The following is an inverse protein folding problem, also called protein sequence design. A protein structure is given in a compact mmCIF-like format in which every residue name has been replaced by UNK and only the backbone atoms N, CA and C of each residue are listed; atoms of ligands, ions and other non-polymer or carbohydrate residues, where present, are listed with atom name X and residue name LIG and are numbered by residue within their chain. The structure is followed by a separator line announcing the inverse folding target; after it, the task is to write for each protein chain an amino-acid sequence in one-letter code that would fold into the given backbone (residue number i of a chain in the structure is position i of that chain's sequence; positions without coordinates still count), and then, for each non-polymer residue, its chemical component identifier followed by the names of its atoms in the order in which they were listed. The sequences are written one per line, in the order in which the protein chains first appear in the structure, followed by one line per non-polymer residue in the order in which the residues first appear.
data_IF_851577711798
#
_entry.id   IF_851577711798
#
_cell.length_a   1.000
_cell.length_b   1.000
_cell.length_c   1.000
_cell.angle_alpha   90.00
_cell.angle_beta   90.00
_cell.angle_gamma   90.00
#
_symmetry.space_group_name_H-M   'P 1'
#
loop_
_entity.id
_entity.type
_entity.pdbx_description
1 polymer ?
#
# COMPACT_ATOMS: atom_id res chain seq x y z
N UNK A 1 37.29 -66.68 -53.21
CA UNK A 1 37.71 -65.44 -53.31
C UNK A 1 36.93 -64.35 -53.12
N UNK A 2 36.59 -63.33 -52.30
CA UNK A 2 35.51 -62.59 -51.92
C UNK A 2 36.09 -61.57 -51.05
N UNK A 3 36.05 -60.34 -51.66
CA UNK A 3 36.76 -59.11 -50.77
C UNK A 3 35.19 -58.67 -50.16
N UNK A 4 35.52 -58.43 -49.00
CA UNK A 4 34.42 -57.54 -48.53
C UNK A 4 34.80 -56.67 -47.93
N UNK A 5 34.29 -54.98 -48.44
CA UNK A 5 34.48 -53.61 -48.02
C UNK A 5 33.55 -53.38 -46.77
N UNK A 6 34.07 -53.02 -45.74
CA UNK A 6 33.75 -52.82 -44.10
C UNK A 6 33.67 -51.05 -44.89
N UNK A 7 32.18 -50.48 -45.24
CA UNK A 7 31.66 -49.31 -45.09
C UNK A 7 31.86 -48.47 -44.07
N UNK A 8 32.50 -47.99 -43.44
CA UNK A 8 32.79 -46.71 -42.20
C UNK A 8 31.73 -45.88 -42.33
N UNK A 9 30.50 -45.66 -41.41
CA UNK A 9 30.18 -44.25 -41.66
C UNK A 9 30.50 -43.60 -40.32
N UNK A 10 31.19 -42.54 -40.52
CA UNK A 10 31.19 -41.29 -39.21
C UNK A 10 29.43 -41.22 -38.33
N UNK A 11 29.61 -41.23 -37.58
CA UNK A 11 27.69 -40.89 -36.43
C UNK A 11 28.50 -38.64 -36.58
N UNK A 12 27.57 -38.83 -37.12
CA UNK A 12 27.70 -37.01 -36.44
C UNK A 12 26.65 -36.52 -35.18
N UNK A 13 27.40 -36.52 -34.76
CA UNK A 13 26.66 -36.01 -33.02
C UNK A 13 26.79 -34.85 -33.37
N UNK A 14 25.65 -34.20 -33.75
CA UNK A 14 24.94 -32.77 -33.93
C UNK A 14 24.61 -32.43 -32.04
N UNK A 15 25.67 -31.33 -31.51
CA UNK A 15 25.34 -31.06 -30.07
C UNK A 15 24.57 -30.05 -30.64
N UNK A 16 23.23 -29.83 -29.91
CA UNK A 16 22.30 -28.84 -29.86
C UNK A 16 22.85 -27.64 -28.36
N UNK A 17 24.05 -26.59 -28.53
CA UNK A 17 23.73 -25.42 -27.68
C UNK A 17 22.73 -24.84 -27.52
N UNK A 18 22.41 -25.70 -25.98
CA UNK A 18 20.89 -24.50 -25.57
C UNK A 18 21.47 -23.20 -25.55
N UNK A 19 21.38 -22.25 -26.11
CA UNK A 19 21.16 -21.23 -25.71
C UNK A 19 20.26 -20.70 -24.70
N UNK A 20 20.65 -20.43 -23.23
CA UNK A 20 20.39 -20.16 -22.12
C UNK A 20 20.03 -18.02 -22.30
N UNK A 21 19.16 -17.87 -22.48
CA UNK A 21 19.00 -16.11 -22.55
C UNK A 21 19.08 -16.21 -21.19
N UNK A 22 19.62 -15.11 -20.41
CA UNK A 22 19.50 -14.59 -18.98
C UNK A 22 18.28 -13.90 -19.63
N UNK A 23 17.09 -14.45 -18.78
CA UNK A 23 15.93 -13.29 -18.53
C UNK A 23 16.40 -12.41 -17.41
N UNK A 24 17.01 -11.10 -18.64
CA UNK A 24 17.08 -9.71 -17.93
C UNK A 24 15.96 -9.39 -17.35
N UNK A 25 15.71 -9.19 -15.86
CA UNK A 25 14.45 -8.85 -14.82
C UNK A 25 14.95 -7.52 -15.32
N UNK A 26 14.09 -7.08 -16.49
CA UNK A 26 13.96 -5.48 -16.24
C UNK A 26 13.60 -4.78 -15.65
N UNK A 27 13.92 -5.02 -14.20
CA UNK A 27 13.54 -3.77 -13.12
C UNK A 27 13.39 -2.68 -13.70
N UNK A 28 11.58 -2.36 -13.91
CA UNK A 28 11.66 -1.30 -14.63
C UNK A 28 12.07 -0.18 -13.40
N UNK A 29 12.89 0.93 -13.93
CA UNK A 29 13.28 2.06 -12.88
C UNK A 29 11.45 3.01 -12.96
N UNK A 30 11.52 2.15 -11.60
CA UNK A 30 10.36 3.41 -11.15
C UNK A 30 11.04 4.62 -11.02
N UNK A 31 10.85 5.75 -11.53
CA UNK A 31 11.44 6.89 -11.61
C UNK A 31 10.95 7.55 -10.38
N UNK A 32 11.75 8.16 -9.93
CA UNK A 32 12.06 8.52 -8.37
C UNK A 32 11.64 10.26 -8.68
N UNK A 33 10.64 10.56 -9.27
CA UNK A 33 9.72 10.86 -9.53
C UNK A 33 9.14 12.33 -8.39
N UNK A 34 8.77 11.04 -7.09
CA UNK A 34 7.95 11.38 -6.37
C UNK A 34 8.58 10.92 -4.93
N UNK A 35 8.85 11.46 -3.58
CA UNK A 35 9.77 11.10 -2.52
C UNK A 35 8.69 10.20 -1.70
N UNK A 36 7.51 9.56 -1.85
CA UNK A 36 6.66 8.42 -1.32
C UNK A 36 7.26 7.33 -1.08
N UNK A 37 8.36 7.11 -1.97
CA UNK A 37 9.09 5.77 -1.99
C UNK A 37 10.17 5.78 -1.11
N UNK A 38 10.36 7.20 -0.96
CA UNK A 38 12.08 6.89 -0.44
C UNK A 38 12.72 6.37 1.07
N UNK A 39 11.46 5.72 1.51
CA UNK A 39 11.98 4.74 2.44
C UNK A 39 11.39 3.12 2.53
N UNK A 40 11.73 3.15 0.94
CA UNK A 40 11.35 1.96 0.65
C UNK A 40 10.17 1.50 0.04
N UNK A 41 9.85 0.23 -1.02
CA UNK A 41 8.66 0.07 -1.19
C UNK A 41 8.31 -1.29 -0.17
N UNK A 42 7.21 -0.87 0.44
CA UNK A 42 6.91 -1.75 1.49
C UNK A 42 6.50 -3.45 1.20
N UNK A 43 6.22 -3.77 -0.30
CA UNK A 43 6.35 -5.18 -0.45
C UNK A 43 6.03 -5.58 -2.06
N UNK A 44 5.87 -6.90 -2.44
CA UNK A 44 5.57 -6.75 -3.45
C UNK A 44 4.35 -6.66 -4.11
N UNK A 45 3.69 -6.39 -5.63
CA UNK A 45 2.97 -6.16 -5.96
C UNK A 45 3.08 -6.27 -7.47
N UNK A 46 1.50 -7.08 -7.83
CA UNK A 46 1.28 -7.05 -9.69
C UNK A 46 1.67 -5.51 -9.96
N UNK A 47 1.27 -4.44 -9.85
CA UNK A 47 1.06 -3.29 -10.11
C UNK A 47 1.94 -1.84 -9.12
N UNK A 48 2.92 -1.50 -9.06
CA UNK A 48 3.44 -0.29 -7.98
C UNK A 48 3.38 1.03 -9.22
N UNK A 49 2.44 1.88 -8.14
CA UNK A 49 2.07 3.23 -9.09
C UNK A 49 2.58 4.13 -7.95
N UNK A 50 3.63 5.09 -8.57
CA UNK A 50 3.80 6.07 -7.85
C UNK A 50 3.41 7.62 -8.40
N UNK A 51 2.79 8.57 -7.81
CA UNK A 51 1.96 9.52 -8.05
C UNK A 51 2.17 11.09 -7.54
N UNK A 52 1.83 12.15 -7.53
CA UNK A 52 2.47 13.01 -6.88
C UNK A 52 2.18 13.28 -5.37
N UNK A 53 1.23 12.85 -5.06
CA UNK A 53 0.28 12.60 -3.49
C UNK A 53 0.80 11.10 -2.44
N UNK A 54 0.92 10.09 -3.53
CA UNK A 54 0.81 8.63 -2.85
C UNK A 54 1.52 8.03 -3.57
N UNK A 55 2.41 6.79 -3.62
CA UNK A 55 2.63 5.87 -3.71
C UNK A 55 1.77 4.72 -3.43
N UNK A 56 0.96 3.20 -4.51
CA UNK A 56 0.49 2.54 -4.19
C UNK A 56 0.93 1.06 -4.65
N UNK A 57 0.61 -0.09 -4.27
CA UNK A 57 0.81 -1.97 -4.82
C UNK A 57 -0.15 -2.10 -4.88
N UNK A 58 -0.67 -2.35 -5.79
CA UNK A 58 -2.22 -3.48 -6.90
C UNK A 58 -1.71 -4.67 -6.24
N UNK A 59 -2.76 -5.29 -5.64
CA UNK A 59 -3.14 -6.62 -5.89
C UNK A 59 -4.15 -6.90 -7.04
N UNK A 60 -4.02 -7.46 -7.91
CA UNK A 60 -5.16 -8.12 -9.03
C UNK A 60 -6.47 -8.90 -8.60
N UNK A 61 -5.60 -10.04 -7.42
CA UNK A 61 -6.63 -11.02 -7.17
C UNK A 61 -6.90 -10.57 -5.86
N UNK A 62 -6.77 -9.61 -5.53
CA UNK A 62 -8.03 -8.55 -4.42
C UNK A 62 -8.73 -7.37 -5.23
N UNK A 63 -8.33 -7.03 -6.54
CA UNK A 63 -8.79 -6.01 -6.83
C UNK A 63 -8.80 -4.45 -5.80
N UNK A 64 -7.75 -4.52 -5.28
CA UNK A 64 -7.45 -3.24 -4.28
C UNK A 64 -5.29 -3.00 -4.19
N UNK A 65 -5.51 -2.08 -3.49
CA UNK A 65 -3.60 -2.39 -2.62
C UNK A 65 -4.25 -2.55 -1.82
N UNK A 66 -2.73 -3.17 -1.72
CA UNK A 66 -2.28 -3.87 -0.35
C UNK A 66 -1.53 -2.88 0.90
N UNK A 67 -0.79 -2.24 0.02
CA UNK A 67 -0.27 -0.80 0.85
C UNK A 67 -0.23 0.26 -0.55
N UNK A 68 -1.16 1.56 0.61
CA UNK A 68 -0.81 2.86 0.11
C UNK A 68 0.20 4.22 1.10
N UNK A 69 1.55 4.04 0.40
CA UNK A 69 3.05 5.07 1.18
C UNK A 69 2.78 6.50 0.99
N UNK A 70 2.72 7.40 1.58
CA UNK A 70 2.54 8.70 1.26
C UNK A 70 3.48 9.69 2.66
N UNK A 71 4.09 10.75 2.09
CA UNK A 71 4.80 11.84 2.99
C UNK A 71 3.66 12.66 3.67
N UNK A 72 3.24 13.38 4.73
CA UNK A 72 2.59 13.91 4.90
C UNK A 72 3.16 15.15 5.91
N UNK A 73 2.93 16.39 5.51
CA UNK A 73 3.48 17.51 5.89
C UNK A 73 2.97 18.35 6.72
N UNK A 74 3.23 19.34 7.57
CA UNK A 74 2.35 20.70 8.04
C UNK A 74 1.78 21.71 7.25
N UNK A 75 2.85 21.65 6.63
CA UNK A 75 1.99 22.55 5.47
C UNK A 75 1.10 21.61 4.43
N UNK A 76 1.12 20.83 3.65
CA UNK A 76 -0.11 20.22 3.46
C UNK A 76 -1.12 19.90 3.81
N UNK A 77 -0.90 19.50 5.08
CA UNK A 77 -2.39 19.11 6.08
C UNK A 77 -3.03 20.70 6.34
N UNK A 78 -2.55 22.15 6.55
CA UNK A 78 -2.50 23.78 6.79
C UNK A 78 -3.28 23.66 5.31
N UNK A 79 -2.42 23.20 4.35
CA UNK A 79 -3.09 24.05 2.81
C UNK A 79 -4.16 23.29 2.18
N UNK A 80 -5.22 23.87 1.83
CA UNK A 80 -6.74 23.65 1.54
C UNK A 80 -7.00 24.34 0.03
N UNK A 81 -5.99 23.67 -0.48
CA UNK A 81 -6.36 24.03 -1.59
C UNK A 81 -7.58 23.59 -2.84
N UNK A 82 -7.67 22.74 -2.66
CA UNK A 82 -8.73 21.94 -3.76
C UNK A 82 -10.29 21.79 -2.40
N UNK A 83 -11.22 21.79 -2.89
CA UNK A 83 -12.13 20.91 -1.92
C UNK A 83 -12.49 19.59 -2.92
N UNK A 84 -13.12 18.47 -1.65
CA UNK A 84 -13.46 16.99 -1.77
C UNK A 84 -14.03 17.24 -3.57
N UNK A 85 -13.40 15.92 -4.16
CA UNK A 85 -14.20 16.13 -5.53
C UNK A 85 -15.25 15.31 -5.72
N UNK A 86 -15.95 14.20 -4.68
CA UNK A 86 -16.48 13.32 -4.80
C UNK A 86 -16.28 12.32 -6.19
N UNK A 87 -15.12 12.27 -7.06
CA UNK A 87 -15.26 12.14 -8.35
C UNK A 87 -14.68 10.68 -8.55
N UNK A 88 -15.49 9.69 -8.24
CA UNK A 88 -14.70 8.27 -7.81
C UNK A 88 -14.64 7.84 -9.41
N UNK A 89 -13.03 7.56 -9.64
CA UNK A 89 -12.77 6.89 -11.25
C UNK A 89 -12.11 5.71 -11.00
N UNK A 90 -12.07 4.47 -12.12
CA UNK A 90 -11.36 3.75 -12.82
C UNK A 90 -9.86 4.46 -12.89
N UNK A 91 -9.00 3.71 -12.26
CA UNK A 91 -7.40 4.26 -12.35
C UNK A 91 -6.56 3.73 -13.81
N UNK A 92 -6.37 4.33 -14.40
CA UNK A 92 -5.99 4.53 -16.04
C UNK A 92 -4.85 3.99 -15.99
N UNK A 93 -3.77 3.78 -14.84
CA UNK A 93 -2.69 3.45 -14.73
C UNK A 93 -2.59 1.68 -14.07
N UNK A 94 -3.26 1.32 -13.62
CA UNK A 94 -3.93 -0.34 -13.62
C UNK A 94 -3.88 -1.05 -14.82
N UNK A 95 -3.30 -1.69 -15.25
CA UNK A 95 -3.26 -2.23 -16.77
C UNK A 95 -4.42 -3.04 -17.27
N UNK A 96 -4.96 -4.04 -16.19
CA UNK A 96 -6.19 -4.82 -16.06
C UNK A 96 -7.42 -4.44 -15.87
N UNK A 97 -7.47 -3.01 -15.34
CA UNK A 97 -8.17 -2.37 -14.93
C UNK A 97 -8.58 -1.98 -13.58
N UNK A 98 -8.76 -1.46 -13.04
CA UNK A 98 -9.10 -1.42 -11.23
C UNK A 98 -10.57 -2.27 -11.10
N UNK A 99 -11.35 -1.79 -9.58
CA UNK A 99 -12.40 -1.90 -9.62
C UNK A 99 -12.96 -0.67 -9.84
N UNK A 100 -14.46 -0.65 -10.08
CA UNK A 100 -15.47 0.27 -10.40
C UNK A 100 -16.67 0.73 -9.75
N UNK A 101 -17.54 1.66 -10.10
CA UNK A 101 -18.60 1.98 -9.32
C UNK A 101 -19.62 1.36 -9.12
N UNK A 102 -19.71 0.21 -10.02
CA UNK A 102 -20.44 -1.53 -9.99
C UNK A 102 -20.41 -2.22 -9.09
N UNK A 103 -19.07 -2.05 -8.65
CA UNK A 103 -18.52 -3.29 -7.35
C UNK A 103 -19.13 -2.85 -6.36
N UNK A 104 -19.22 -1.44 -5.95
CA UNK A 104 -19.38 -0.88 -4.61
C UNK A 104 -21.19 -0.55 -4.58
N UNK A 105 -21.89 -0.67 -5.75
CA UNK A 105 -22.99 -0.57 -5.85
C UNK A 105 -23.97 -1.39 -4.93
N UNK A 106 -24.83 -1.16 -4.23
CA UNK A 106 -25.42 -1.69 -3.17
C UNK A 106 -24.62 -3.18 -2.51
N UNK A 107 -23.41 -2.82 -2.46
CA UNK A 107 -22.70 -3.64 -1.94
C UNK A 107 -22.72 -3.72 -0.02
N UNK A 108 -23.17 -2.53 0.03
CA UNK A 108 -22.99 -2.51 1.72
C UNK A 108 -21.90 -1.84 2.64
N UNK A 109 -20.96 -1.86 1.48
CA UNK A 109 -19.68 -0.99 2.13
C UNK A 109 -19.56 0.49 1.34
N UNK A 110 -18.93 1.29 1.99
CA UNK A 110 -18.36 2.46 1.34
C UNK A 110 -17.20 2.70 0.80
N UNK A 111 -17.25 3.32 0.16
CA UNK A 111 -15.57 3.08 -1.09
C UNK A 111 -14.91 4.23 0.05
N UNK A 112 -13.71 3.32 1.07
CA UNK A 112 -12.80 3.81 1.89
C UNK A 112 -11.70 4.19 1.64
N UNK A 113 -11.28 5.48 1.44
CA UNK A 113 -10.09 5.98 0.88
C UNK A 113 -8.90 5.69 1.89
N UNK A 114 -7.44 4.63 0.98
CA UNK A 114 -6.78 4.51 2.14
C UNK A 114 -5.88 5.65 2.65
N UNK A 115 -5.10 6.41 1.13
CA UNK A 115 -4.73 8.09 0.99
C UNK A 115 -5.62 8.51 1.21
N UNK A 116 -6.42 9.56 2.44
CA UNK A 116 -7.17 9.89 2.60
C UNK A 116 -7.67 11.51 1.86
N UNK A 117 -8.88 11.81 1.40
CA UNK A 117 -8.94 12.89 0.14
C UNK A 117 -8.65 13.88 1.33
N UNK A 118 -8.43 14.02 2.67
CA UNK A 118 -8.62 15.35 3.29
C UNK A 118 -6.78 15.24 3.52
N UNK A 119 -6.09 14.29 3.38
CA UNK A 119 -4.52 14.79 3.50
C UNK A 119 -4.05 15.00 1.42
N UNK A 120 -5.04 15.13 0.69
CA UNK A 120 -4.59 15.03 -0.38
C UNK A 120 -5.15 16.94 -1.01
N UNK A 121 -5.73 17.16 -0.18
CA UNK A 121 -6.25 18.40 -0.07
C UNK A 121 -4.89 20.10 -0.91
N UNK A 122 -3.99 19.57 -0.45
CA UNK A 122 -2.89 20.49 -0.73
C UNK A 122 -2.62 20.93 -2.31
N UNK A 123 -3.50 19.75 -3.40
CA UNK A 123 -3.48 20.45 -4.71
C UNK A 123 -4.30 19.36 -5.41
N UNK A 124 -5.12 20.10 -6.39
CA UNK A 124 -5.79 19.88 -7.38
C UNK A 124 -6.06 18.36 -7.80
N UNK A 125 -4.70 18.56 -8.38
CA UNK A 125 -4.21 16.74 -8.90
C UNK A 125 -4.41 16.14 -7.91
N UNK A 126 -3.63 15.70 -7.05
CA UNK A 126 -3.90 15.03 -5.40
C UNK A 126 -5.01 14.44 -5.15
N UNK A 127 -5.78 15.99 -4.88
CA UNK A 127 -7.31 15.71 -4.65
C UNK A 127 -7.82 14.73 -5.53
N UNK A 128 -8.09 14.83 -6.93
CA UNK A 128 -8.66 14.13 -7.92
C UNK A 128 -7.67 12.67 -7.92
N UNK A 129 -6.38 12.23 -8.00
CA UNK A 129 -5.94 10.99 -8.02
C UNK A 129 -6.17 10.47 -6.55
N UNK A 130 -6.69 11.04 -5.41
CA UNK A 130 -7.22 10.13 -4.45
C UNK A 130 -8.56 9.61 -4.29
N UNK A 131 -9.04 9.86 -5.61
CA UNK A 131 -10.18 9.46 -6.24
C UNK A 131 -10.21 8.16 -6.89
N UNK A 132 -9.04 7.59 -7.52
CA UNK A 132 -9.53 6.41 -7.81
C UNK A 132 -9.55 5.27 -7.16
N UNK A 133 -9.92 3.68 -8.11
CA UNK A 133 -10.78 2.87 -7.37
C UNK A 133 -9.35 1.95 -6.65
N UNK A 134 -8.35 2.46 -7.29
CA UNK A 134 -7.43 1.57 -6.80
C UNK A 134 -6.55 1.73 -4.98
N UNK A 135 -7.14 3.61 -4.98
CA UNK A 135 -7.33 3.86 -3.73
C UNK A 135 -8.32 3.83 -2.96
N UNK A 136 -9.46 2.57 -3.02
CA UNK A 136 -10.28 2.40 -2.85
C UNK A 136 -10.35 0.89 -2.09
N UNK A 137 -11.02 0.86 -1.07
CA UNK A 137 -10.97 -0.59 -0.15
C UNK A 137 -12.43 -0.56 0.42
N UNK A 138 -12.99 -1.88 0.56
CA UNK A 138 -14.48 -1.95 1.02
C UNK A 138 -14.60 -1.75 2.54
N UNK A 139 -14.95 -0.79 3.17
CA UNK A 139 -15.21 -0.81 4.26
C UNK A 139 -16.67 -0.18 4.57
N UNK A 140 -17.14 -0.49 5.80
CA UNK A 140 -18.56 -0.61 6.59
C UNK A 140 -18.21 1.04 7.03
N UNK A 141 -19.69 0.93 6.69
CA UNK A 141 -19.83 2.39 7.15
C UNK A 141 -20.02 3.01 8.21
N UNK A 142 -19.69 2.57 9.68
CA UNK A 142 -19.60 2.71 10.93
C UNK A 142 -18.68 2.97 11.49
N UNK A 143 -17.56 1.78 10.10
CA UNK A 143 -15.45 2.37 10.60
C UNK A 143 -15.74 3.33 9.46
N UNK A 144 -15.28 3.42 8.46
CA UNK A 144 -15.37 4.56 7.58
C UNK A 144 -15.57 5.62 8.13
N UNK A 145 -16.66 6.23 8.87
CA UNK A 145 -17.31 7.41 8.92
C UNK A 145 -17.09 7.71 10.47
N UNK A 146 -16.82 7.02 11.50
CA UNK A 146 -17.01 6.23 12.85
C UNK A 146 -14.76 6.57 13.01
N UNK A 147 -14.24 5.31 13.41
CA UNK A 147 -13.22 5.10 14.00
C UNK A 147 -11.96 5.50 13.11
N UNK A 148 -11.95 4.96 11.86
CA UNK A 148 -11.02 4.94 10.94
C UNK A 148 -10.84 6.54 10.43
N UNK A 149 -12.37 7.63 10.63
CA UNK A 149 -12.15 8.91 10.14
C UNK A 149 -11.48 9.62 11.46
N UNK A 150 -11.76 8.87 12.55
CA UNK A 150 -10.84 9.51 14.13
C UNK A 150 -9.58 9.19 13.35
N UNK A 151 -9.14 8.19 12.98
CA UNK A 151 -7.60 7.83 13.17
C UNK A 151 -7.09 8.71 12.37
N UNK A 152 -7.67 8.63 11.00
CA UNK A 152 -7.00 9.83 10.00
C UNK A 152 -7.17 11.41 10.26
N UNK A 153 -7.87 11.96 11.50
CA UNK A 153 -8.15 13.19 12.09
C UNK A 153 -6.74 13.11 13.08
N UNK A 154 -6.44 12.10 13.74
CA UNK A 154 -5.30 12.38 14.41
C UNK A 154 -3.78 11.91 13.85
N UNK A 155 -3.70 11.38 12.77
CA UNK A 155 -2.47 11.05 11.67
C UNK A 155 -2.19 12.99 11.10
N UNK A 156 -3.09 13.44 10.83
CA UNK A 156 -2.85 14.71 10.66
C UNK A 156 -2.53 15.46 11.81
N UNK A 157 -3.18 15.11 12.63
CA UNK A 157 -2.68 16.19 14.19
C UNK A 157 -1.18 15.90 14.30
N UNK A 158 -0.85 14.39 14.61
CA UNK A 158 1.04 14.24 14.03
C UNK A 158 1.34 14.81 13.51
N UNK A 159 1.43 14.54 11.76
CA UNK A 159 1.90 15.64 11.26
C UNK A 159 2.34 17.11 11.15
N UNK A 160 1.29 17.50 11.83
CA UNK A 160 1.09 19.12 12.50
C UNK A 160 2.19 19.35 13.36
N UNK A 161 2.37 18.47 14.16
CA UNK A 161 3.11 18.46 16.05
C UNK A 161 4.17 18.08 15.48
N UNK A 162 4.28 17.10 14.73
CA UNK A 162 5.96 16.68 14.66
C UNK A 162 6.72 17.35 13.32
N UNK A 163 6.01 18.07 12.15
CA UNK A 163 6.12 18.83 11.04
C UNK A 163 6.21 17.68 9.71
N UNK A 164 6.67 16.80 9.37
CA UNK A 164 6.78 15.92 8.83
C UNK A 164 6.81 14.53 9.22
N UNK A 165 5.43 13.34 8.95
CA UNK A 165 5.60 12.34 8.93
C UNK A 165 5.40 11.50 7.98
N UNK A 166 6.00 10.00 7.94
CA UNK A 166 5.61 8.80 6.63
C UNK A 166 4.47 8.21 7.30
N UNK A 167 3.32 8.05 5.81
CA UNK A 167 2.16 6.98 6.57
C UNK A 167 2.14 6.24 5.38
N UNK A 168 1.87 4.98 5.98
CA UNK A 168 1.64 3.53 5.45
C UNK A 168 0.70 3.04 5.90
N UNK A 169 -0.45 2.86 4.51
CA UNK A 169 -1.93 2.40 5.17
C UNK A 169 -2.62 1.06 4.19
N UNK A 170 -3.12 0.37 4.31
CA UNK A 170 -3.26 -0.98 3.30
C UNK A 170 -4.79 -1.73 4.29
N UNK A 171 -5.41 -2.27 3.59
CA UNK A 171 -6.37 -3.59 4.41
C UNK A 171 -5.10 -4.97 5.01
N UNK A 172 -5.53 -5.45 5.41
CA UNK A 172 -5.06 -6.61 6.01
C UNK A 172 -5.59 -7.92 5.17
N UNK A 173 -5.28 -8.03 3.99
CA UNK A 173 -5.68 -8.83 2.76
C UNK A 173 -5.21 -10.28 3.26
N UNK A 174 -6.29 -10.92 3.22
CA UNK A 174 -6.23 -12.80 3.51
C UNK A 174 -5.48 -12.96 2.27
N UNK A 175 -5.32 -14.54 2.98
CA UNK A 175 -4.28 -15.63 1.96
C UNK A 175 -5.42 -15.79 0.92
N UNK A 176 -6.79 -16.21 0.96
CA UNK A 176 -7.57 -16.46 0.73
C UNK A 176 -8.90 -15.44 0.62
N UNK A 177 -9.78 -15.31 0.00
CA UNK A 177 -11.17 -14.71 -0.18
C UNK A 177 -12.39 -15.50 0.64
N UNK A 178 -12.39 -14.25 1.39
CA UNK A 178 -13.68 -14.92 2.41
C UNK A 178 -15.52 -14.31 2.46
N UNK A 179 -15.52 -13.27 1.66
CA UNK A 179 -16.07 -11.88 1.31
C UNK A 179 -15.88 -11.01 0.24
N UNK A 180 -16.10 -11.20 -0.97
CA UNK A 180 -16.16 -10.24 -2.25
C UNK A 180 -17.47 -9.01 -2.27
N UNK A 181 -16.96 -8.53 -2.75
CA UNK A 181 -18.05 -6.91 -3.01
C UNK A 181 -17.84 -7.09 -5.30
N UNK A 182 -19.02 -7.14 -5.69
CA UNK A 182 -18.92 -6.92 -7.31
C UNK A 182 -18.91 -7.79 -8.10
N UNK A 183 -18.63 -7.84 -9.76
CA UNK A 183 -18.30 -8.01 -10.77
C UNK A 183 -16.72 -8.60 -10.82
N UNK A 184 -16.04 -7.59 -9.93
CA UNK A 184 -14.71 -7.18 -10.49
C UNK A 184 -14.19 -8.74 -9.16
N UNK A 185 -15.13 -8.98 -7.80
CA UNK A 185 -14.78 -9.67 -6.72
C UNK A 185 -13.43 -8.69 -5.86
N UNK A 186 -14.05 -7.76 -5.93
CA UNK A 186 -13.01 -7.17 -4.58
C UNK A 186 -13.35 -7.69 -3.31
N UNK A 187 -12.11 -7.65 -2.62
CA UNK A 187 -12.12 -8.70 -1.09
C UNK A 187 -12.42 -8.03 -0.50
N UNK A 188 -13.68 -8.19 0.52
CA UNK A 188 -13.88 -7.53 1.85
C UNK A 188 -12.95 -7.65 2.69
N UNK A 189 -11.79 -6.59 3.30
CA UNK A 189 -10.74 -7.10 4.55
C UNK A 189 -11.65 -7.31 5.67
N UNK A 190 -11.04 -7.82 6.43
CA UNK A 190 -11.33 -7.80 8.23
C UNK A 190 -11.07 -6.91 9.29
N UNK A 191 -10.13 -6.40 8.26
CA UNK A 191 -8.85 -5.19 9.18
C UNK A 191 -8.38 -4.63 8.20
N UNK A 192 -8.14 -3.66 8.77
CA UNK A 192 -7.04 -2.53 8.36
C UNK A 192 -5.64 -1.77 9.28
N UNK A 193 -4.85 -1.21 8.67
CA UNK A 193 -3.61 -1.02 9.08
C UNK A 193 -3.81 0.43 9.03
N UNK A 194 -2.62 0.97 9.50
CA UNK A 194 -1.91 2.36 9.16
C UNK A 194 -0.24 2.40 10.14
N UNK A 195 0.27 2.49 9.67
CA UNK A 195 1.69 2.82 10.02
C UNK A 195 2.50 3.95 9.68
N UNK A 196 3.27 4.82 10.85
CA UNK A 196 3.43 6.18 11.00
C UNK A 196 5.17 5.70 11.41
N UNK A 197 5.67 6.38 10.92
CA UNK A 197 7.44 7.02 10.71
C UNK A 197 7.26 8.65 11.16
N UNK A 198 8.26 8.74 12.30
CA UNK A 198 8.29 10.15 12.53
C UNK A 198 10.11 10.20 12.14
N UNK A 199 10.68 10.94 11.43
CA UNK A 199 11.93 11.02 11.28
C UNK A 199 12.73 12.19 11.79
N UNK A 200 11.84 13.22 13.00
CA UNK A 200 12.35 14.03 13.74
C UNK A 200 12.64 13.60 15.35
N UNK A 201 14.43 13.74 14.82
CA UNK A 201 14.47 13.32 16.41
C UNK A 201 14.02 13.73 17.50
N UNK A 202 13.59 12.76 18.93
CA UNK A 202 13.93 11.43 18.66
C UNK A 202 13.15 10.81 17.83
N UNK A 203 13.34 10.23 16.80
CA UNK A 203 12.52 9.05 15.43
C UNK A 203 11.70 8.83 16.45
N UNK A 204 10.78 7.90 16.26
CA UNK A 204 9.62 6.80 16.74
C UNK A 204 8.68 6.82 15.20
N UNK A 205 8.23 5.21 15.67
CA UNK A 205 7.10 4.55 14.67
C UNK A 205 6.15 4.48 16.15
N UNK A 206 4.86 4.23 15.29
CA UNK A 206 3.40 3.73 15.80
C UNK A 206 2.66 3.46 14.89
N UNK A 207 2.07 1.76 14.83
CA UNK A 207 1.16 1.55 14.35
C UNK A 207 0.10 0.77 14.80
N UNK A 208 -1.20 1.16 13.62
CA UNK A 208 -2.75 0.62 13.85
C UNK A 208 -3.25 -0.41 13.58
N UNK A 209 -3.67 -1.71 13.97
CA UNK A 209 -4.57 -2.34 14.05
C UNK A 209 -5.88 -2.02 13.62
N UNK A 210 -6.84 -2.17 13.07
CA UNK A 210 -8.50 -2.24 13.59
C UNK A 210 -9.43 -2.71 12.71
N UNK A 211 -9.94 -3.66 13.56
CA UNK A 211 -11.22 -4.25 12.73
C UNK A 211 -11.90 -3.78 11.63
N UNK A 212 -12.88 -3.99 11.01
CA UNK A 212 -13.24 -3.39 9.82
C UNK A 212 -15.14 -2.86 10.55
N UNK A 213 -15.04 -2.54 11.75
CA UNK A 213 -16.21 -2.16 12.28
C UNK A 213 -16.04 -0.95 13.51
N UNK A 214 -17.55 -0.47 13.24
CA UNK A 214 -17.03 0.46 14.11
C UNK A 214 -17.40 0.52 15.63
N UNK A 215 -16.67 1.39 16.09
CA UNK A 215 -15.94 1.70 17.40
C UNK A 215 -15.84 2.61 17.59
N UNK A 216 -16.45 3.07 19.58
CA UNK A 216 -16.26 4.25 20.37
C UNK A 216 -15.06 4.56 21.07
N UNK A 217 -13.78 3.22 21.24
CA UNK A 217 -13.06 3.10 21.86
C UNK A 217 -11.77 4.04 21.71
N UNK A 218 -10.86 4.30 22.58
CA UNK A 218 -9.84 5.11 22.38
C UNK A 218 -8.88 4.62 21.17
N UNK A 219 -8.32 5.43 20.59
CA UNK A 219 -7.65 5.17 19.25
C UNK A 219 -6.19 4.70 20.02
N UNK A 220 -5.70 4.40 21.20
CA UNK A 220 -4.92 4.10 21.68
C UNK A 220 -4.75 2.93 21.64
N UNK A 221 -5.97 2.53 21.98
CA UNK A 221 -6.26 1.17 22.53
C UNK A 221 -6.03 -0.01 21.27
N UNK A 222 -5.78 0.92 20.27
CA UNK A 222 -5.56 0.21 18.96
C UNK A 222 -4.35 0.05 18.13
N UNK A 223 -3.16 0.93 18.91
CA UNK A 223 -2.01 0.99 18.62
C UNK A 223 -1.14 -0.30 19.18
N UNK A 224 -0.33 -0.47 17.89
CA UNK A 224 0.76 -1.77 17.98
C UNK A 224 2.00 -1.47 17.45
N UNK A 225 2.88 -2.57 17.55
CA UNK A 225 4.34 -1.95 16.96
C UNK A 225 4.15 -2.71 15.61
N UNK A 226 5.19 -1.86 15.25
CA UNK A 226 5.75 -1.94 13.49
C UNK A 226 5.52 -3.63 13.08
N UNK A 227 6.30 -4.40 13.93
CA UNK A 227 6.67 -5.88 13.89
C UNK A 227 5.22 -6.64 13.30
N UNK A 228 4.44 -5.88 14.59
CA UNK A 228 3.30 -6.79 14.06
C UNK A 228 2.19 -6.75 13.31
N UNK A 229 2.52 -5.59 12.27
CA UNK A 229 1.56 -5.22 11.23
C UNK A 229 2.39 -5.96 10.41
N UNK A 230 3.85 -6.55 10.16
CA UNK A 230 4.76 -6.91 9.42
C UNK A 230 4.02 -7.75 9.49
N UNK A 231 4.33 -9.19 10.53
CA UNK A 231 3.75 -10.23 10.71
C UNK A 231 2.67 -10.50 10.17
N UNK A 232 1.89 -9.61 10.43
CA UNK A 232 -0.13 -9.92 9.98
C UNK A 232 -0.12 -9.75 8.56
N UNK A 233 0.89 -8.88 7.58
CA UNK A 233 0.76 -8.41 5.87
C UNK A 233 1.71 -8.82 5.74
N UNK A 234 2.64 -9.15 6.07
CA UNK A 234 3.99 -10.04 5.09
C UNK A 234 4.71 -8.39 4.58
N UNK A 235 4.56 -8.17 5.09
CA UNK A 235 5.36 -6.31 4.39
C UNK A 235 6.09 -5.99 4.99
N UNK A 236 7.28 -5.21 4.62
CA UNK A 236 8.60 -5.05 5.22
C UNK A 236 8.64 -3.37 4.91
N UNK A 237 8.21 -2.33 5.92
CA UNK A 237 7.89 -1.24 6.15
C UNK A 237 9.05 -0.21 6.38
N UNK A 238 9.59 0.71 5.81
CA UNK A 238 10.70 1.63 5.96
C UNK A 238 12.15 1.26 5.69
N UNK A 239 12.29 -0.03 4.82
CA UNK A 239 13.24 -0.80 4.68
C UNK A 239 14.39 -0.61 4.15
N UNK A 240 14.86 0.31 3.89
CA UNK A 240 15.89 1.57 3.66
C UNK A 240 16.52 2.37 5.19
N UNK A 241 15.52 2.37 5.42
CA UNK A 241 16.37 2.89 7.32
C UNK A 241 17.62 1.51 7.40
N UNK A 242 18.60 1.94 8.32
CA UNK A 242 19.26 0.83 8.77
C UNK A 242 19.07 -0.07 9.49
N UNK A 243 19.28 -1.11 9.26
CA UNK A 243 18.30 -2.41 10.11
C UNK A 243 18.63 -2.45 11.82
N UNK A 244 20.00 -2.33 12.46
CA UNK A 244 20.19 -2.24 13.88
C UNK A 244 18.83 -0.90 13.87
N UNK A 245 18.58 0.01 13.28
CA UNK A 245 17.63 1.45 13.90
C UNK A 245 16.15 0.75 13.95
N UNK A 246 15.83 0.26 12.45
CA UNK A 246 14.92 -0.08 11.71
C UNK A 246 14.24 -1.06 12.93
N UNK A 247 14.81 -2.40 13.34
CA UNK A 247 14.58 -3.22 14.18
C UNK A 247 14.32 -2.68 15.71
N UNK A 248 14.87 -1.19 16.11
CA UNK A 248 14.45 -1.02 17.14
C UNK A 248 13.78 -0.36 17.07
N UNK A 249 12.72 0.52 16.45
CA UNK A 249 11.88 1.27 16.39
C UNK A 249 10.57 0.22 16.06
N UNK A 250 10.68 -0.50 15.26
CA UNK A 250 9.89 -1.75 14.60
C UNK A 250 8.93 -2.55 15.85
N UNK A 251 9.85 -2.80 16.50
CA UNK A 251 10.00 -4.14 17.86
C UNK A 251 9.06 -2.67 19.56
N UNK A 252 9.24 -1.61 19.16
CA UNK A 252 8.96 -0.78 20.24
C UNK A 252 7.77 -0.02 19.99
N UNK A 253 7.12 0.61 20.68
CA UNK A 253 5.73 1.17 21.28
C UNK A 253 5.39 2.22 22.02
N UNK A 254 5.69 3.55 21.75
CA UNK A 254 5.22 4.48 23.02
C UNK A 254 4.58 5.33 22.47
N UNK A 255 3.71 5.32 22.84
CA UNK A 255 2.08 5.56 23.13
C UNK A 255 2.11 7.29 23.17
N UNK A 256 2.63 7.16 24.78
CA UNK A 256 2.85 8.78 25.49
C UNK A 256 3.68 9.70 24.55
N UNK A 257 4.53 8.98 23.72
CA UNK A 257 5.49 10.15 22.93
C UNK A 257 4.99 10.71 21.87
N UNK A 258 3.45 10.83 21.67
CA UNK A 258 2.84 11.25 20.47
C UNK A 258 1.88 12.16 21.13
N UNK A 259 1.21 13.76 20.14
CA UNK A 259 0.52 14.83 20.68
C UNK A 259 -0.88 14.02 20.26
N UNK A 260 -1.68 13.70 21.06
CA UNK A 260 -3.13 12.97 20.87
C UNK A 260 -3.87 14.19 20.94
N UNK A 261 -5.30 14.09 19.95
CA UNK A 261 -5.51 15.01 20.12
C UNK A 261 -6.81 14.78 21.29
N UNK A 262 -7.26 15.47 22.49
CA UNK A 262 -8.05 15.84 23.42
C UNK A 262 -9.39 16.30 23.24
#
# INVERSE_FOLDING_TARGET
MTNGYRIWIPLLIFGIAAIVFPLQHTESKITDKYDNLLLGVPGKADTVINRPGYALGYIESHEQAAWVIYKLTRSEVLEKVAKRSNQFMEDPEIPTGSATAVDYRKSGYDRGHLAPAADMAFSVRTMADSFYYSNMSPQKRNFNRGIWKRLEEQVRHFAISEGEIYVVTGPVLPKEKTIVIGPNQVTVPKYFYKVIYDLTPPEKMIAFVLPNEGSKADLSTFAVTVDYVEELTGLDFFSTVPQPKQEELERSITVESWDWIR
#
